data_IF_336301712207
#
_entry.id   IF_336301712207
#
_cell.length_a   1.000
_cell.length_b   1.000
_cell.length_c   1.000
_cell.angle_alpha   90.00
_cell.angle_beta   90.00
_cell.angle_gamma   90.00
#
_symmetry.space_group_name_H-M   'P 1'
#
loop_
_entity.id
_entity.type
_entity.pdbx_description
1 polymer ?
#
# COMPACT_ATOMS: atom_id res chain seq x y z
N UNK A 1 -18.23 -12.65 9.82
CA UNK A 1 -18.83 -12.01 10.10
C UNK A 1 -18.50 -10.33 9.52
N UNK A 2 -19.79 -10.09 8.94
CA UNK A 2 -19.14 -8.50 8.88
C UNK A 2 -20.83 -8.00 9.02
N UNK A 3 -20.62 -7.05 9.80
CA UNK A 3 -21.89 -5.56 9.65
C UNK A 3 -22.47 -4.73 8.76
N UNK A 4 -21.23 -5.01 7.75
CA UNK A 4 -21.60 -4.19 6.50
C UNK A 4 -22.26 -5.20 5.38
N UNK A 5 -23.02 -4.75 4.12
CA UNK A 5 -23.94 -5.78 3.48
C UNK A 5 -22.76 -6.48 2.43
N UNK A 6 -21.74 -6.12 2.19
CA UNK A 6 -20.72 -7.20 1.51
C UNK A 6 -19.23 -6.72 1.70
N UNK A 7 -18.37 -7.35 0.63
CA UNK A 7 -17.03 -6.67 0.64
C UNK A 7 -16.95 -5.41 0.60
N UNK A 8 -15.21 -5.11 0.59
CA UNK A 8 -14.82 -3.63 0.92
C UNK A 8 -15.68 -2.34 1.28
N UNK A 9 -16.38 -2.79 1.68
CA UNK A 9 -17.12 -1.53 2.54
C UNK A 9 -16.36 -0.32 3.99
N UNK A 10 -15.29 -1.00 3.97
CA UNK A 10 -14.84 0.15 4.67
C UNK A 10 -13.64 0.58 3.87
N UNK A 11 -12.28 0.58 4.95
CA UNK A 11 -11.40 1.92 4.47
C UNK A 11 -11.23 1.18 3.00
N UNK A 12 -11.18 0.08 2.33
CA UNK A 12 -10.42 -0.50 0.96
C UNK A 12 -11.17 0.48 0.39
N UNK A 13 -12.46 0.84 0.24
CA UNK A 13 -13.42 1.03 -0.97
C UNK A 13 -12.61 3.12 -0.80
N UNK A 14 -12.14 3.05 -0.21
CA UNK A 14 -11.85 4.33 0.55
C UNK A 14 -10.59 4.92 -0.21
N UNK A 15 -9.71 4.06 -0.60
CA UNK A 15 -7.83 3.42 -0.61
C UNK A 15 -7.69 4.45 -1.68
N UNK A 16 -6.34 4.78 -1.99
CA UNK A 16 -5.55 4.81 -3.34
C UNK A 16 -4.60 3.81 -3.81
N UNK A 17 -5.21 2.62 -3.23
CA UNK A 17 -4.82 1.31 -3.56
C UNK A 17 -3.32 1.73 -3.52
N UNK A 18 -2.32 2.26 -3.11
CA UNK A 18 -0.88 1.98 -3.60
C UNK A 18 -0.11 1.16 -2.89
N UNK A 19 0.63 0.43 -3.85
CA UNK A 19 1.63 -1.01 -2.94
C UNK A 19 2.80 0.06 -3.59
N UNK A 20 3.24 -0.20 -2.08
CA UNK A 20 4.83 0.33 -2.06
C UNK A 20 5.52 -0.87 -0.93
N UNK A 21 6.70 -0.55 -0.86
CA UNK A 21 7.59 -1.05 0.23
C UNK A 21 8.35 -0.41 0.99
N UNK A 22 8.01 0.97 1.83
CA UNK A 22 8.38 1.68 2.41
C UNK A 22 7.81 1.57 3.50
N UNK A 23 8.18 0.95 4.69
CA UNK A 23 7.53 1.23 6.04
C UNK A 23 8.59 1.34 7.38
N UNK A 24 8.35 1.37 8.42
CA UNK A 24 9.10 2.07 9.41
C UNK A 24 9.47 0.51 9.87
N UNK A 25 9.36 -0.90 9.71
CA UNK A 25 9.76 -1.69 10.60
C UNK A 25 10.08 -2.76 9.64
N UNK A 26 11.22 -3.44 9.67
CA UNK A 26 11.98 -4.00 8.34
C UNK A 26 10.92 -5.60 8.16
N UNK A 27 10.20 -5.90 9.11
CA UNK A 27 9.41 -7.07 8.79
C UNK A 27 8.36 -6.44 8.20
N UNK A 28 7.64 -5.52 7.90
CA UNK A 28 6.62 -4.77 7.25
C UNK A 28 7.18 -4.72 6.20
N UNK A 29 8.22 -4.47 5.74
CA UNK A 29 8.79 -4.52 4.67
C UNK A 29 8.79 -5.43 3.76
N UNK A 30 9.46 -6.43 4.59
CA UNK A 30 9.79 -7.51 3.92
C UNK A 30 8.34 -8.55 3.80
N UNK A 31 7.34 -8.24 4.44
CA UNK A 31 6.09 -8.87 4.18
C UNK A 31 5.20 -8.30 2.95
N UNK A 32 5.60 -6.92 2.87
CA UNK A 32 4.73 -6.29 1.57
C UNK A 32 5.52 -6.31 0.01
N UNK A 33 6.90 -6.86 0.69
CA UNK A 33 8.19 -7.18 -0.86
C UNK A 33 7.35 -8.99 -1.51
N UNK A 34 7.23 -9.69 -0.46
CA UNK A 34 6.70 -10.90 -0.60
C UNK A 34 5.58 -10.66 -1.44
N UNK A 35 4.39 -10.20 -0.56
CA UNK A 35 3.42 -9.75 -0.78
C UNK A 35 3.29 -9.38 -2.47
N UNK A 36 3.65 -8.89 -3.42
CA UNK A 36 4.44 -8.40 -4.60
C UNK A 36 4.37 -9.27 -5.73
N UNK A 37 4.52 -10.94 -4.94
CA UNK A 37 3.96 -11.73 -5.41
C UNK A 37 2.87 -11.81 -6.43
N UNK A 38 1.91 -12.14 -5.46
CA UNK A 38 0.39 -12.18 -5.23
C UNK A 38 -0.55 -10.92 -6.62
N UNK A 39 0.29 -10.15 -6.02
CA UNK A 39 0.13 -8.88 -7.03
C UNK A 39 -0.20 -8.51 -8.12
N UNK A 40 1.41 -9.31 -8.45
CA UNK A 40 1.80 -9.10 -10.00
C UNK A 40 1.17 -10.51 -10.63
N UNK A 41 0.65 -11.22 -10.25
CA UNK A 41 -0.05 -12.45 -10.64
C UNK A 41 -1.53 -13.05 -9.83
N UNK A 42 -2.12 -11.87 -9.61
CA UNK A 42 -3.45 -12.18 -8.81
C UNK A 42 -4.14 -13.18 -9.69
N UNK A 43 -4.80 -12.98 -10.80
CA UNK A 43 -5.17 -14.28 -11.27
C UNK A 43 -4.95 -15.57 -11.40
N UNK A 44 -3.97 -15.78 -11.34
CA UNK A 44 -3.65 -17.11 -10.76
C UNK A 44 -3.62 -17.19 -9.44
N UNK A 45 -2.83 -16.42 -8.45
CA UNK A 45 -3.10 -16.75 -6.92
C UNK A 45 -4.68 -16.79 -6.27
N UNK A 46 -5.48 -15.57 -7.30
CA UNK A 46 -6.84 -16.36 -6.65
C UNK A 46 -7.40 -17.68 -7.39
N UNK A 47 -6.82 -18.20 -8.36
CA UNK A 47 -7.55 -19.26 -9.31
C UNK A 47 -8.50 -18.71 -9.94
N UNK A 48 -9.14 -17.77 -10.60
CA UNK A 48 -10.09 -17.21 -11.72
C UNK A 48 -9.39 -17.86 -13.04
N UNK A 49 -10.90 -17.81 -13.14
CA UNK A 49 -11.15 -18.20 -14.46
C UNK A 49 -10.73 -17.14 -15.23
N UNK A 50 -10.99 -17.09 -16.66
CA UNK A 50 -10.01 -16.27 -17.99
C UNK A 50 -11.22 -15.28 -18.19
N UNK A 51 -12.57 -15.60 -18.25
CA UNK A 51 -13.57 -14.85 -18.31
C UNK A 51 -14.08 -13.72 -16.89
N UNK A 52 -13.60 -14.05 -15.69
CA UNK A 52 -13.53 -13.74 -14.51
C UNK A 52 -12.98 -12.59 -14.37
N UNK A 53 -13.75 -11.06 -14.36
CA UNK A 53 -12.81 -10.07 -14.26
C UNK A 53 -12.20 -10.28 -12.52
N UNK A 54 -10.92 -9.69 -12.66
CA UNK A 54 -9.63 -9.13 -11.83
C UNK A 54 -8.92 -8.24 -11.81
N UNK A 55 -8.61 -7.60 -10.95
CA UNK A 55 -7.77 -6.46 -10.39
C UNK A 55 -6.57 -6.40 -11.15
N UNK A 56 -6.18 -5.56 -11.59
CA UNK A 56 -4.72 -5.45 -12.20
C UNK A 56 -3.57 -4.47 -11.30
N UNK A 57 -2.53 -4.81 -10.97
CA UNK A 57 -1.34 -4.59 -10.43
C UNK A 57 -0.86 -4.07 -11.43
N UNK A 58 -0.87 -2.19 -11.51
CA UNK A 58 -0.52 -1.35 -12.41
C UNK A 58 0.97 -0.84 -11.78
N UNK A 59 2.03 -1.53 -12.45
CA UNK A 59 3.43 -1.08 -11.74
C UNK A 59 4.02 0.17 -12.45
N UNK A 60 3.86 1.29 -11.75
CA UNK A 60 4.34 2.34 -12.58
C UNK A 60 5.71 3.12 -11.84
N UNK A 61 5.95 2.42 -10.87
CA UNK A 61 7.26 2.92 -9.42
C UNK A 61 6.70 3.59 -8.70
N UNK A 62 7.30 3.56 -7.78
CA UNK A 62 6.96 4.78 -6.73
C UNK A 62 8.10 5.86 -6.28
N UNK A 63 8.12 6.92 -5.94
CA UNK A 63 9.10 7.96 -5.44
C UNK A 63 8.46 8.15 -4.24
N UNK A 64 9.37 8.50 -3.07
CA UNK A 64 8.75 8.69 -2.22
C UNK A 64 9.48 9.80 -1.44
N UNK A 65 9.45 11.02 -1.22
CA UNK A 65 10.15 12.20 -1.43
C UNK A 65 11.15 12.16 0.42
N UNK A 66 12.46 12.44 -0.09
CA UNK A 66 13.26 12.45 1.39
C UNK A 66 13.16 13.47 1.74
N UNK A 67 12.14 13.41 2.83
CA UNK A 67 12.14 14.62 3.91
C UNK A 67 12.41 13.81 4.85
N UNK A 68 12.81 15.23 6.39
CA UNK A 68 13.34 14.32 7.49
C UNK A 68 11.72 13.92 8.17
N UNK A 69 11.83 12.49 9.06
CA UNK A 69 11.41 11.70 9.59
C UNK A 69 9.80 10.98 8.25
N UNK A 70 10.13 11.04 7.52
CA UNK A 70 9.02 10.36 6.48
C UNK A 70 9.64 9.28 6.45
N UNK A 71 11.14 8.88 5.70
CA UNK A 71 11.96 7.84 5.79
C UNK A 71 12.57 7.33 6.74
N UNK A 72 12.52 6.13 7.16
CA UNK A 72 13.37 5.23 8.42
C UNK A 72 15.12 5.85 8.17
N UNK A 73 15.99 6.12 8.93
CA UNK A 73 17.27 6.13 8.48
C UNK A 73 17.85 4.69 8.06
N UNK A 74 17.32 3.74 8.66
CA UNK A 74 17.80 2.51 7.80
C UNK A 74 17.38 1.91 6.94
N UNK A 75 16.44 2.68 5.61
CA UNK A 75 15.60 2.11 4.49
C UNK A 75 16.33 1.79 3.82
N UNK A 76 17.35 2.38 3.28
CA UNK A 76 18.62 1.85 1.91
C UNK A 76 18.97 0.48 2.48
N UNK A 77 19.60 0.33 3.73
CA UNK A 77 20.04 -0.82 3.98
C UNK A 77 19.02 -1.69 4.09
N UNK A 78 17.89 -1.67 4.70
CA UNK A 78 17.05 -2.94 4.91
C UNK A 78 16.61 -2.89 3.46
N UNK A 79 16.44 -2.54 2.66
CA UNK A 79 16.10 -2.42 0.83
C UNK A 79 17.08 -3.10 0.45
N UNK A 80 18.34 -2.91 0.81
CA UNK A 80 19.84 -3.66 0.26
C UNK A 80 19.53 -5.26 0.75
N UNK A 81 19.28 -5.78 1.73
CA UNK A 81 19.44 -6.95 3.15
C UNK A 81 18.22 -7.72 2.87
N UNK A 82 16.91 -7.04 1.99
CA UNK A 82 15.95 -7.89 1.24
C UNK A 82 15.78 -7.65 0.00
N UNK A 83 16.94 -7.45 -0.77
CA UNK A 83 16.74 -7.55 -2.10
C UNK A 83 15.74 -6.63 -2.83
N UNK A 84 15.11 -5.77 -1.99
CA UNK A 84 14.01 -4.86 -2.75
C UNK A 84 15.17 -3.41 -3.74
N UNK A 85 14.41 -3.87 -4.61
CA UNK A 85 15.65 -2.66 -5.88
C UNK A 85 15.22 -1.00 -5.22
N UNK A 86 15.70 0.28 -5.59
CA UNK A 86 15.64 0.78 -5.29
C UNK A 86 16.81 2.04 -5.94
N UNK A 87 16.68 3.00 -6.46
CA UNK A 87 17.02 4.28 -6.63
C UNK A 87 16.95 5.36 -5.69
N UNK A 88 18.03 6.95 -5.62
CA UNK A 88 18.30 8.01 -4.61
C UNK A 88 17.67 8.76 -6.32
N UNK A 89 16.90 9.26 -6.37
CA UNK A 89 16.67 10.16 -7.29
C UNK A 89 17.12 11.54 -6.94
N UNK A 90 17.82 12.53 -7.78
CA UNK A 90 17.95 13.77 -7.71
C UNK A 90 16.95 14.91 -7.87
N UNK A 91 16.91 15.63 -7.54
CA UNK A 91 15.83 16.40 -8.32
C UNK A 91 15.54 17.12 -10.07
N UNK A 92 16.64 16.65 -10.41
CA UNK A 92 17.02 16.62 -11.72
C UNK A 92 16.00 15.33 -12.63
N UNK A 93 16.16 14.30 -11.42
CA UNK A 93 15.83 12.84 -11.60
C UNK A 93 14.00 12.87 -11.68
N UNK A 94 13.35 13.77 -10.89
CA UNK A 94 12.06 13.81 -10.24
C UNK A 94 11.64 14.95 -11.38
N UNK A 95 12.26 15.93 -11.81
CA UNK A 95 12.02 16.46 -13.00
C UNK A 95 11.92 16.24 -14.52
N UNK A 96 12.51 15.10 -14.88
CA UNK A 96 12.54 14.34 -15.80
C UNK A 96 11.43 13.06 -16.02
N UNK A 97 11.51 12.51 -15.04
CA UNK A 97 10.42 11.24 -14.81
C UNK A 97 9.39 12.06 -14.30
N UNK A 98 8.98 13.06 -13.82
CA UNK A 98 7.65 13.82 -13.38
C UNK A 98 7.23 15.47 -14.31
N UNK A 99 7.27 15.62 -15.58
CA UNK A 99 6.94 16.67 -15.61
C UNK A 99 5.80 17.75 -15.08
N UNK A 100 6.79 19.06 -14.73
CA UNK A 100 5.94 19.55 -14.15
C UNK A 100 5.56 19.65 -12.84
N UNK A 101 6.35 18.91 -11.76
CA UNK A 101 6.47 18.57 -10.60
C UNK A 101 7.60 19.83 -9.97
N UNK A 102 7.09 20.66 -9.05
CA UNK A 102 8.33 21.91 -8.25
C UNK A 102 9.00 20.68 -7.40
N UNK A 103 10.49 20.85 -7.49
CA UNK A 103 10.96 19.99 -6.04
C UNK A 103 11.64 21.32 -5.71
N UNK A 104 11.06 22.54 -5.38
CA UNK A 104 11.61 23.55 -4.62
C UNK A 104 11.30 22.68 -3.03
N UNK A 105 11.89 22.64 -1.73
CA UNK A 105 11.90 21.67 -0.82
C UNK A 105 11.69 23.13 0.30
N UNK A 106 10.47 23.30 0.72
CA UNK A 106 10.05 23.90 2.01
C UNK A 106 9.85 23.21 3.18
N UNK A 107 10.79 22.19 2.99
CA UNK A 107 10.51 21.38 4.76
C UNK A 107 12.17 22.14 5.30
N UNK A 108 11.70 22.75 6.65
CA UNK A 108 10.36 22.61 7.71
C UNK A 108 9.15 23.35 7.31
N UNK A 109 7.93 22.87 7.23
CA UNK A 109 6.68 23.63 6.71
C UNK A 109 6.44 25.03 7.63
N UNK A 110 6.33 25.87 7.39
CA UNK A 110 5.76 26.89 8.00
C UNK A 110 4.35 27.37 8.04
N UNK A 111 3.76 28.31 9.03
CA UNK A 111 2.23 28.15 8.60
C UNK A 111 1.91 29.19 8.00
N UNK A 112 0.76 29.50 6.93
CA UNK A 112 0.27 30.04 6.23
C UNK A 112 0.19 32.28 6.72
N UNK A 113 0.47 31.80 7.77
CA UNK A 113 0.49 33.50 8.53
C UNK A 113 2.08 33.56 8.56
N UNK A 114 2.96 33.04 8.43
CA UNK A 114 4.22 33.76 8.28
C UNK A 114 4.59 33.74 7.01
N UNK A 115 5.20 35.41 7.29
CA UNK A 115 5.83 35.56 5.97
C UNK A 115 6.62 34.76 5.02
N UNK A 116 7.69 33.95 5.85
CA UNK A 116 8.22 32.78 4.81
C UNK A 116 7.72 31.92 4.54
N UNK A 117 5.81 31.80 4.45
CA UNK A 117 5.18 30.92 3.61
C UNK A 117 5.75 30.83 2.50
N UNK A 118 5.55 31.83 1.57
CA UNK A 118 5.25 32.32 -0.13
C UNK A 118 7.20 32.29 -0.33
N UNK A 119 8.07 32.58 0.89
CA UNK A 119 9.59 32.11 0.70
C UNK A 119 9.82 31.83 -0.16
N UNK A 120 10.70 32.24 -1.69
CA UNK A 120 12.09 31.38 -2.01
C UNK A 120 12.53 30.33 -1.71
N UNK A 121 12.90 29.14 -1.77
CA UNK A 121 13.99 28.82 -1.66
C UNK A 121 15.27 28.01 -2.01
N UNK A 122 16.36 28.04 -2.14
CA UNK A 122 17.44 27.08 -3.28
C UNK A 122 17.34 25.28 -2.94
N UNK A 123 16.70 25.12 -1.68
CA UNK A 123 17.01 23.64 -1.24
C UNK A 123 15.91 23.09 -2.55
N UNK A 124 16.34 21.87 -2.72
CA UNK A 124 15.38 20.58 -3.99
C UNK A 124 15.42 19.47 -3.26
N UNK A 125 14.15 19.31 -3.33
CA UNK A 125 13.49 17.98 -3.36
C UNK A 125 14.30 16.67 -3.56
N UNK A 126 14.71 15.65 -2.97
CA UNK A 126 15.09 14.33 -3.39
C UNK A 126 14.34 13.51 -3.08
N UNK A 127 14.47 11.73 -3.76
CA UNK A 127 12.98 10.96 -3.74
C UNK A 127 14.70 9.23 -3.59
N UNK A 128 13.64 8.41 -2.72
CA UNK A 128 13.40 7.27 -2.96
C UNK A 128 12.94 6.32 -3.93
N UNK A 129 13.06 5.95 -4.62
CA UNK A 129 12.56 6.09 -6.10
C UNK A 129 12.47 4.12 -5.95
N UNK A 130 11.48 3.21 -5.81
CA UNK A 130 11.15 1.79 -6.49
C UNK A 130 10.53 1.96 -7.31
N UNK A 131 11.40 0.67 -8.33
CA UNK A 131 10.56 0.28 -9.37
C UNK A 131 9.26 -0.20 -9.58
N UNK A 132 9.24 -1.43 -8.71
CA UNK A 132 8.48 -2.51 -8.81
C UNK A 132 6.94 -1.77 -7.49
N UNK A 133 7.15 -0.46 -7.12
CA UNK A 133 5.78 -0.15 -6.54
C UNK A 133 4.45 0.51 -7.54
N UNK A 134 3.54 0.21 -7.27
CA UNK A 134 2.63 0.76 -8.41
C UNK A 134 1.07 1.16 -7.40
N UNK A 135 -0.06 0.68 -8.26
CA UNK A 135 -1.32 0.90 -7.59
C UNK A 135 -2.02 -0.60 -8.18
N UNK A 136 -3.01 -0.91 -7.12
CA UNK A 136 -4.29 -2.03 -7.79
C UNK A 136 -5.35 -0.88 -8.22
N UNK A 137 -5.40 -1.51 -9.58
CA UNK A 137 -6.63 -0.71 -10.22
C UNK A 137 -7.42 -0.39 -9.83
N UNK A 138 -8.52 -1.22 -9.16
CA UNK A 138 -9.93 -1.33 -8.54
C UNK A 138 -9.69 -2.28 -6.90
N UNK A 139 -9.30 -1.69 -5.87
CA UNK A 139 -9.53 -2.43 -4.86
C UNK A 139 -10.54 -2.70 -4.35
N UNK A 140 -12.10 -2.40 -4.71
CA UNK A 140 -12.72 -3.04 -4.29
C UNK A 140 -13.33 -4.54 -5.33
N UNK A 141 -12.64 -4.21 -6.28
CA UNK A 141 -12.58 -5.61 -7.13
C UNK A 141 -11.89 -7.15 -6.54
N UNK A 142 -10.43 -6.53 -6.55
CA UNK A 142 -9.71 -6.81 -5.79
C UNK A 142 -10.11 -7.61 -4.33
N UNK A 143 -10.88 -6.77 -3.56
CA UNK A 143 -11.33 -7.35 -2.02
C UNK A 143 -12.36 -8.86 -2.89
N UNK A 144 -13.31 -8.24 -3.69
CA UNK A 144 -14.17 -9.40 -4.08
C UNK A 144 -13.43 -10.35 -4.43
N UNK A 145 -12.06 -10.41 -5.65
CA UNK A 145 -11.71 -11.64 -6.00
C UNK A 145 -10.92 -12.67 -4.32
N UNK A 146 -10.72 -11.98 -4.02
CA UNK A 146 -10.01 -12.62 -2.90
C UNK A 146 -11.10 -13.59 -2.19
N UNK A 147 -12.89 -12.86 -1.89
CA UNK A 147 -13.28 -13.12 -1.39
C UNK A 147 -14.15 -14.36 -2.29
N UNK A 148 -13.93 -14.71 -3.41
CA UNK A 148 -14.67 -15.63 -4.22
C UNK A 148 -13.96 -16.61 -4.13
N UNK A 149 -12.38 -16.42 -4.16
CA UNK A 149 -11.47 -17.54 -3.95
C UNK A 149 -11.60 -17.92 -2.36
N UNK A 150 -11.63 -17.15 -1.38
CA UNK A 150 -12.42 -17.94 0.18
C UNK A 150 -13.60 -18.87 0.08
N UNK A 151 -14.15 -18.32 -0.92
CA UNK A 151 -15.79 -19.35 -0.98
C UNK A 151 -15.25 -20.35 -1.78
N UNK A 152 -14.77 -20.51 -2.74
CA UNK A 152 -14.11 -21.77 -3.50
C UNK A 152 -13.18 -22.77 -2.88
N UNK A 153 -12.42 -22.19 -1.76
CA UNK A 153 -12.08 -23.04 -0.73
C UNK A 153 -12.77 -23.12 0.89
N UNK A 154 -14.43 -22.90 0.51
CA UNK A 154 -15.29 -23.24 1.34
C UNK A 154 -15.51 -21.98 2.15
N UNK A 155 -14.74 -21.36 2.34
CA UNK A 155 -15.33 -19.92 3.12
C UNK A 155 -17.01 -19.54 3.50
N UNK A 156 -17.30 -18.97 4.73
CA UNK A 156 -19.15 -18.70 4.54
C UNK A 156 -19.30 -17.23 4.77
N UNK A 157 -19.71 -16.11 4.09
CA UNK A 157 -20.01 -14.64 4.41
C UNK A 157 -21.31 -14.53 4.93
N UNK A 158 -21.20 -14.23 5.99
CA UNK A 158 -22.35 -13.59 6.70
C UNK A 158 -22.13 -12.25 6.96
N UNK A 159 -22.80 -11.34 6.18
CA UNK A 159 -22.64 -9.99 6.14
C UNK A 159 -24.55 -9.58 6.64
N UNK A 160 -24.28 -8.25 6.94
CA UNK A 160 -25.26 -7.47 8.31
C UNK A 160 -25.57 -8.13 9.52
N UNK A 161 -24.08 -8.91 9.85
CA UNK A 161 -24.30 -9.43 11.07
C UNK A 161 -23.04 -8.73 11.85
N UNK A 162 -23.51 -8.45 12.92
CA UNK A 162 -23.31 -7.50 13.96
C UNK A 162 -22.39 -8.17 14.90
N UNK A 163 -21.19 -8.59 15.44
CA UNK A 163 -20.75 -8.93 16.43
C UNK A 163 -20.80 -7.91 17.83
N UNK A 164 -22.01 -8.26 18.29
CA UNK A 164 -22.29 -7.76 20.22
C UNK A 164 -21.29 -7.71 21.16
N UNK A 165 -21.24 -9.29 21.45
CA UNK A 165 -20.48 -9.78 22.24
C UNK A 165 -19.45 -11.02 21.88
N UNK A 166 -18.43 -11.54 22.90
CA UNK A 166 -17.97 -12.91 23.20
C UNK A 166 -18.27 -13.29 24.50
N UNK A 167 -18.79 -14.85 24.20
CA UNK A 167 -18.68 -15.61 25.64
C UNK A 167 -17.81 -16.49 25.51
N UNK A 168 -17.01 -17.24 26.19
CA UNK A 168 -16.23 -18.34 26.42
C UNK A 168 -17.43 -19.28 27.25
N UNK A 169 -17.40 -20.26 26.29
CA UNK A 169 -18.42 -21.51 26.50
C UNK A 169 -17.34 -22.60 27.28
N UNK A 170 -17.53 -23.16 28.97
CA UNK A 170 -16.91 -23.71 29.53
C UNK A 170 -16.63 -25.43 28.66
N UNK A 171 -15.25 -25.89 28.16
CA UNK A 171 -15.64 -27.50 27.69
C UNK A 171 -16.24 -27.86 28.96
N UNK A 172 -17.17 -28.93 28.20
CA UNK A 172 -18.16 -30.15 29.18
C UNK A 172 -16.68 -31.02 28.41
N UNK A 173 -16.19 -31.62 29.91
CA UNK A 173 -15.89 -32.84 29.55
C UNK A 173 -16.72 -33.79 28.84
N UNK A 174 -15.90 -34.35 27.72
CA UNK A 174 -16.72 -35.49 26.95
C UNK A 174 -16.41 -36.63 27.95
N UNK A 175 -17.61 -37.43 28.15
CA UNK A 175 -17.67 -38.86 29.18
C UNK A 175 -17.46 -39.70 28.49
#
# INVERSE_FOLDING_TARGET
LDKKSGPAQGSTAATSAIVRFTYSLRDSMALAWESKHVWTDLRSYVGAADSEPVADFVRTGMAVLDIPGLLPPTIRDDFTALGIPFADWTAADLERELPGIDTANHYPPVRPEDPAFLGETSERATALFTPDGGYISDPVLATENFAAAARRHGAEFVYGAEVTGLSQRAATEAG
#
